data_IF_037058189895
#
_entry.id   IF_037058189895
#
_cell.length_a   1.000
_cell.length_b   1.000
_cell.length_c   1.000
_cell.angle_alpha   90.00
_cell.angle_beta   90.00
_cell.angle_gamma   90.00
#
_symmetry.space_group_name_H-M   'P 1'
#
loop_
_entity.id
_entity.type
_entity.pdbx_description
1 polymer ?
#
# COMPACT_ATOMS: atom_id res chain seq x y z
N UNK A 1 -15.01 4.60 19.31
CA UNK A 1 -14.45 3.81 20.27
C UNK A 1 -14.79 4.48 21.27
N UNK A 2 -15.68 4.11 22.57
CA UNK A 2 -16.28 5.12 23.50
C UNK A 2 -15.32 4.52 24.62
N UNK A 3 -15.14 3.38 24.94
CA UNK A 3 -14.23 3.12 26.06
C UNK A 3 -12.97 2.26 25.74
N UNK A 4 -11.92 1.97 26.21
CA UNK A 4 -10.92 1.05 25.82
C UNK A 4 -10.36 0.71 27.79
N UNK A 5 -10.35 -1.02 27.85
CA UNK A 5 -9.88 -1.12 29.15
C UNK A 5 -8.61 -0.93 28.89
N UNK A 6 -8.51 -0.63 30.39
CA UNK A 6 -7.33 -0.47 31.04
C UNK A 6 -6.40 -1.72 31.36
N UNK A 7 -7.31 -3.15 31.25
CA UNK A 7 -6.19 -4.18 31.44
C UNK A 7 -6.23 -4.83 30.20
N UNK A 8 -4.85 -5.47 30.38
CA UNK A 8 -4.71 -7.03 29.29
C UNK A 8 -4.69 -8.10 29.74
N UNK A 9 -5.25 -8.53 28.36
CA UNK A 9 -5.57 -10.07 28.99
C UNK A 9 -4.18 -10.69 28.55
N UNK A 10 -3.14 -10.96 29.23
CA UNK A 10 -2.07 -11.65 28.95
C UNK A 10 -1.78 -13.10 28.30
N UNK A 11 -2.74 -13.59 28.31
CA UNK A 11 -2.42 -15.08 27.33
C UNK A 11 -2.89 -14.71 26.34
N UNK A 12 -4.01 -13.53 25.49
CA UNK A 12 -4.29 -13.20 24.21
C UNK A 12 -3.27 -12.40 23.61
N UNK A 13 -2.20 -11.61 24.65
CA UNK A 13 -2.13 -10.13 24.32
C UNK A 13 -3.21 -9.03 23.37
N UNK A 14 -4.51 -9.11 24.31
CA UNK A 14 -5.71 -8.61 23.56
C UNK A 14 -6.56 -7.14 24.87
N UNK A 15 -6.94 -6.30 24.24
CA UNK A 15 -7.64 -4.87 24.78
C UNK A 15 -9.00 -5.64 24.94
N UNK A 16 -9.94 -5.30 25.69
CA UNK A 16 -11.34 -4.88 25.48
C UNK A 16 -11.51 -3.04 24.51
N UNK A 17 -12.53 -3.70 24.04
CA UNK A 17 -12.93 -1.78 23.59
C UNK A 17 -14.16 -1.84 23.69
N UNK A 18 -14.79 -1.07 23.90
CA UNK A 18 -16.27 -0.91 23.90
C UNK A 18 -16.11 0.37 22.26
N UNK A 19 -17.40 0.42 21.16
CA UNK A 19 -17.82 1.10 20.44
C UNK A 19 -19.20 0.50 20.16
N UNK A 20 -19.47 2.17 20.12
CA UNK A 20 -20.60 2.53 19.81
C UNK A 20 -20.86 2.57 18.27
N UNK A 21 -22.01 1.85 17.32
CA UNK A 21 -21.99 2.21 15.95
C UNK A 21 -23.70 2.57 16.17
N UNK A 22 -24.22 3.35 14.80
CA UNK A 22 -25.81 3.44 14.69
C UNK A 22 -26.91 2.26 14.10
N UNK A 23 -26.89 1.72 14.50
CA UNK A 23 -28.03 0.52 14.45
C UNK A 23 -29.51 0.72 13.59
N UNK A 24 -29.24 1.72 12.52
CA UNK A 24 -30.48 2.36 11.46
C UNK A 24 -31.26 0.83 10.71
N UNK A 25 -32.17 -0.03 10.98
CA UNK A 25 -32.97 -0.87 10.60
C UNK A 25 -32.61 -1.93 11.19
N UNK A 26 -31.85 -1.93 12.29
CA UNK A 26 -31.84 -3.30 13.41
C UNK A 26 -30.64 -4.55 12.78
N UNK A 27 -30.36 -3.63 12.20
CA UNK A 27 -29.45 -4.53 10.92
C UNK A 27 -28.17 -5.53 12.23
N UNK A 28 -27.82 -5.03 13.27
CA UNK A 28 -26.78 -5.53 14.20
C UNK A 28 -27.60 -6.44 15.03
N UNK A 29 -28.19 -7.43 15.14
CA UNK A 29 -28.06 -8.19 16.18
C UNK A 29 -27.46 -8.91 17.18
N UNK A 30 -27.80 -8.93 18.26
CA UNK A 30 -26.83 -9.40 19.68
C UNK A 30 -26.32 -11.27 19.44
N UNK A 31 -25.43 -11.59 19.07
CA UNK A 31 -24.79 -12.77 19.09
C UNK A 31 -23.91 -13.09 17.54
N UNK A 32 -24.48 -12.07 16.75
CA UNK A 32 -23.69 -12.36 15.56
C UNK A 32 -22.10 -11.50 15.82
N UNK A 33 -21.22 -12.18 14.93
CA UNK A 33 -19.44 -11.46 14.76
C UNK A 33 -20.00 -10.18 13.64
N UNK A 34 -19.02 -9.04 13.95
CA UNK A 34 -18.65 -8.58 13.40
C UNK A 34 -17.18 -7.98 12.77
N UNK A 35 -17.01 -7.52 11.50
CA UNK A 35 -15.56 -7.28 11.47
C UNK A 35 -15.47 -5.72 11.34
N UNK A 36 -14.66 -4.92 12.67
CA UNK A 36 -14.25 -3.26 12.45
C UNK A 36 -13.17 -2.99 12.34
N UNK A 37 -12.97 -2.06 11.02
CA UNK A 37 -12.09 -1.09 10.68
C UNK A 37 -11.95 -0.32 11.34
N UNK A 38 -10.74 0.10 12.24
CA UNK A 38 -10.41 1.22 13.03
C UNK A 38 -9.61 1.47 12.89
N UNK A 39 -9.33 3.07 12.04
CA UNK A 39 -8.21 4.26 11.89
C UNK A 39 -7.51 4.67 12.84
N UNK A 40 -5.94 4.08 13.61
CA UNK A 40 -5.77 4.62 14.54
C UNK A 40 -5.18 6.02 14.76
N UNK A 41 -4.96 5.95 13.07
CA UNK A 41 -3.87 7.32 12.93
C UNK A 41 -4.01 7.87 11.50
N UNK A 42 -4.23 9.50 11.31
CA UNK A 42 -4.48 10.02 9.90
C UNK A 42 -3.21 10.59 10.09
N UNK A 43 -2.20 10.95 8.79
CA UNK A 43 -1.23 11.30 8.27
C UNK A 43 -1.46 12.00 7.05
N UNK A 44 -2.03 13.61 7.28
CA UNK A 44 -2.67 14.38 5.87
C UNK A 44 -1.22 14.97 5.20
N UNK A 45 -1.60 14.91 4.56
CA UNK A 45 -0.46 15.31 2.64
C UNK A 45 0.57 14.48 2.80
N UNK A 46 0.84 12.93 2.98
CA UNK A 46 1.76 11.79 2.91
C UNK A 46 1.81 11.41 1.38
N UNK A 47 2.63 11.08 0.87
CA UNK A 47 3.09 10.54 -0.09
C UNK A 47 3.07 9.14 -0.42
N UNK A 48 2.25 8.75 -0.92
CA UNK A 48 1.82 7.19 -0.65
C UNK A 48 2.51 6.43 -2.12
N UNK A 49 3.33 5.46 -1.86
CA UNK A 49 3.46 4.14 -3.27
C UNK A 49 2.97 3.18 -3.30
N UNK A 50 2.10 2.53 -4.27
CA UNK A 50 1.87 1.03 -3.94
C UNK A 50 2.74 0.36 -3.74
N UNK A 51 3.08 -0.96 -2.48
CA UNK A 51 3.89 -1.60 -1.93
C UNK A 51 4.92 -2.23 -2.63
N UNK A 52 4.42 -2.64 -4.09
CA UNK A 52 4.36 -3.11 -5.23
C UNK A 52 5.61 -2.60 -6.03
N UNK A 53 5.46 -1.10 -6.53
CA UNK A 53 6.80 0.07 -6.63
C UNK A 53 8.28 -0.06 -5.45
N UNK A 54 7.86 -0.64 -4.41
CA UNK A 54 8.90 -1.11 -3.35
C UNK A 54 10.24 -1.97 -3.98
N UNK A 55 10.87 -1.38 -3.58
CA UNK A 55 12.45 -2.48 -4.24
C UNK A 55 13.49 -2.24 -2.87
N UNK A 56 14.04 -3.63 -2.86
CA UNK A 56 15.08 -3.45 -2.04
C UNK A 56 16.89 -2.92 -2.48
N UNK A 57 17.45 -2.19 -2.27
CA UNK A 57 18.84 -1.77 -2.34
C UNK A 57 19.98 -2.85 -2.18
N UNK A 58 20.71 -3.02 -3.07
CA UNK A 58 22.18 -3.92 -2.72
C UNK A 58 22.87 -3.58 -1.47
N UNK A 59 23.02 -2.19 -1.37
CA UNK A 59 23.42 -1.73 -0.46
C UNK A 59 22.91 -1.30 1.12
N UNK A 60 21.17 -1.43 1.01
CA UNK A 60 20.74 -1.90 2.12
C UNK A 60 19.74 -0.15 2.02
N UNK A 61 18.20 -0.65 2.50
CA UNK A 61 17.39 0.40 2.32
C UNK A 61 16.59 0.35 1.19
N UNK A 62 15.42 0.53 1.13
CA UNK A 62 14.79 0.46 0.27
C UNK A 62 14.92 1.88 -0.91
N UNK A 63 14.76 1.80 -2.38
CA UNK A 63 14.57 2.28 -3.18
C UNK A 63 13.07 2.48 -3.98
N UNK A 64 12.73 2.99 -5.00
CA UNK A 64 11.81 3.23 -5.74
C UNK A 64 12.48 3.59 -7.42
N UNK A 65 11.79 2.85 -8.38
CA UNK A 65 12.46 3.83 -9.95
C UNK A 65 11.11 4.83 -10.43
N UNK A 66 12.49 5.57 -10.86
CA UNK A 66 10.62 7.24 -11.40
C UNK A 66 10.77 7.32 -12.40
N UNK A 67 9.94 7.40 -13.21
CA UNK A 67 10.22 7.31 -14.57
C UNK A 67 10.19 9.06 -15.24
N UNK A 68 11.19 9.38 -15.44
CA UNK A 68 11.71 10.63 -16.19
C UNK A 68 10.73 11.40 -17.24
N UNK A 69 10.70 12.30 -17.28
CA UNK A 69 9.97 13.02 -18.88
C UNK A 69 10.94 12.67 -20.09
N UNK A 70 11.99 12.14 -19.72
CA UNK A 70 13.12 11.77 -20.82
C UNK A 70 12.21 9.89 -20.95
N UNK A 71 11.34 9.58 -20.49
CA UNK A 71 11.59 8.20 -20.55
C UNK A 71 12.25 7.40 -20.00
N UNK A 72 13.25 7.54 -19.48
CA UNK A 72 13.93 7.41 -18.72
C UNK A 72 14.02 6.89 -16.96
N UNK A 73 14.38 5.40 -16.36
CA UNK A 73 14.01 5.31 -15.22
C UNK A 73 14.84 5.29 -14.63
N UNK A 74 14.83 6.70 -13.72
CA UNK A 74 16.06 6.69 -12.19
C UNK A 74 15.18 6.10 -10.95
N UNK A 75 17.22 5.67 -10.19
CA UNK A 75 17.17 5.03 -9.29
C UNK A 75 16.56 6.12 -8.04
N UNK A 76 16.28 5.80 -6.91
CA UNK A 76 15.89 6.62 -6.04
C UNK A 76 15.80 6.22 -4.76
N UNK A 77 16.79 6.05 -3.73
CA UNK A 77 16.78 6.17 -2.30
C UNK A 77 15.60 6.59 -1.78
N UNK A 78 14.82 6.22 -0.64
CA UNK A 78 13.42 6.45 -0.36
C UNK A 78 13.87 6.04 1.25
N UNK A 79 13.83 7.04 2.16
CA UNK A 79 12.60 6.62 3.61
C UNK A 79 10.89 6.11 3.55
N UNK A 80 11.39 4.76 3.94
CA UNK A 80 9.52 4.90 3.98
C UNK A 80 8.82 4.60 5.49
N UNK A 81 7.87 4.99 5.42
CA UNK A 81 6.89 5.47 6.78
C UNK A 81 5.88 3.79 6.59
N UNK A 82 4.98 4.05 7.68
CA UNK A 82 3.74 3.32 7.99
C UNK A 82 3.54 2.72 6.22
N UNK A 83 3.00 1.22 6.79
CA UNK A 83 2.14 0.83 6.00
C UNK A 83 0.53 0.71 6.15
N UNK A 84 0.02 0.95 4.91
CA UNK A 84 -1.64 0.61 5.27
C UNK A 84 -2.04 0.00 3.96
N UNK A 85 -2.36 -1.06 4.51
CA UNK A 85 -2.80 -2.09 3.14
C UNK A 85 -1.55 -2.28 2.27
N UNK A 86 -2.22 -2.22 0.44
CA UNK A 86 -1.22 -1.84 -0.18
C UNK A 86 -0.31 -1.21 -0.54
N UNK A 87 -0.67 0.05 0.51
CA UNK A 87 -0.08 1.41 -0.04
C UNK A 87 1.16 1.71 1.05
N UNK A 88 2.22 2.09 0.97
CA UNK A 88 3.73 2.70 2.03
C UNK A 88 3.59 4.11 2.00
N UNK A 89 3.32 4.92 2.86
CA UNK A 89 4.02 6.15 3.39
C UNK A 89 5.48 6.14 2.81
N UNK A 90 5.79 7.23 2.50
CA UNK A 90 7.63 7.79 1.87
C UNK A 90 7.32 9.01 2.70
N UNK A 91 8.51 8.93 3.39
CA UNK A 91 8.86 9.69 4.13
C UNK A 91 9.81 11.06 3.76
N UNK A 92 10.67 10.36 2.43
CA UNK A 92 11.82 11.11 2.19
C UNK A 92 11.82 10.51 0.75
N UNK A 93 12.55 11.31 -0.36
CA UNK A 93 13.30 10.72 -1.64
C UNK A 93 12.47 10.98 -2.72
N UNK A 94 11.22 11.21 -2.63
CA UNK A 94 10.62 11.36 -4.03
C UNK A 94 9.62 12.79 -3.65
N UNK A 95 8.79 13.29 -4.54
CA UNK A 95 7.72 14.02 -4.45
C UNK A 95 6.79 14.06 -4.85
N UNK A 96 5.52 14.66 -4.24
CA UNK A 96 4.37 15.08 -4.80
C UNK A 96 4.40 14.73 -6.73
N UNK A 97 4.03 14.23 -7.53
CA UNK A 97 3.42 13.95 -8.89
C UNK A 97 4.95 13.10 -9.44
N UNK A 98 5.96 12.66 -8.91
CA UNK A 98 6.74 11.83 -9.34
C UNK A 98 6.12 10.22 -9.89
N UNK A 99 6.30 10.06 -11.37
CA UNK A 99 5.76 8.88 -11.95
C UNK A 99 6.42 7.24 -11.33
N UNK A 100 6.20 6.60 -10.05
CA UNK A 100 6.82 5.54 -9.34
C UNK A 100 6.41 4.61 -10.73
N UNK A 101 7.63 3.22 -10.86
CA UNK A 101 7.17 2.56 -11.72
C UNK A 101 6.72 1.23 -10.74
N UNK A 102 5.97 0.35 -11.11
CA UNK A 102 5.09 -0.64 -10.03
C UNK A 102 5.84 -1.88 -10.95
N UNK A 103 5.36 -2.30 -12.01
CA UNK A 103 5.96 -3.37 -13.02
C UNK A 103 7.18 -3.70 -13.58
N UNK A 104 7.60 -4.09 -13.36
CA UNK A 104 9.23 -4.51 -14.08
C UNK A 104 10.48 -3.89 -13.46
N UNK A 105 10.08 -3.12 -12.27
CA UNK A 105 11.02 -1.92 -11.71
C UNK A 105 12.24 -3.26 -11.03
N UNK A 106 11.89 -4.36 -11.08
CA UNK A 106 12.87 -5.56 -10.51
C UNK A 106 14.64 -5.29 -11.19
N UNK A 107 14.51 -5.10 -12.70
CA UNK A 107 15.75 -5.58 -14.00
C UNK A 107 15.92 -4.06 -14.26
N UNK A 108 15.77 -3.03 -13.98
CA UNK A 108 15.93 -1.79 -14.35
C UNK A 108 17.02 -1.42 -13.82
N UNK A 109 17.94 -1.28 -15.02
CA UNK A 109 19.54 -0.19 -14.37
C UNK A 109 19.15 1.27 -14.48
N UNK A 110 19.65 2.36 -13.57
CA UNK A 110 19.50 3.75 -13.62
C UNK A 110 19.64 4.22 -14.94
N UNK A 111 18.92 4.75 -15.73
CA UNK A 111 18.65 5.27 -16.84
C UNK A 111 18.37 4.26 -17.91
N UNK A 112 18.01 3.40 -17.59
CA UNK A 112 17.23 2.30 -18.52
C UNK A 112 16.26 3.07 -19.23
N UNK A 113 15.70 3.14 -20.75
CA UNK A 113 14.86 2.96 -21.34
C UNK A 113 13.41 2.31 -21.07
N UNK A 114 12.65 2.72 -20.95
CA UNK A 114 11.05 2.65 -20.29
C UNK A 114 9.93 3.16 -21.21
N UNK A 115 9.33 2.56 -21.33
CA UNK A 115 7.61 2.20 -21.58
C UNK A 115 7.01 2.86 -21.04
N UNK A 116 6.15 4.00 -20.38
CA UNK A 116 5.37 3.78 -19.50
C UNK A 116 3.70 3.19 -20.19
N UNK A 117 3.39 1.98 -19.65
CA UNK A 117 2.51 1.85 -19.99
C UNK A 117 1.19 2.11 -18.57
N UNK A 118 -0.16 2.87 -18.83
CA UNK A 118 -1.28 3.23 -18.06
C UNK A 118 -1.79 1.92 -17.08
N UNK A 119 -1.18 1.96 -15.88
CA UNK A 119 -1.63 0.98 -15.04
C UNK A 119 -3.15 0.56 -14.83
N UNK A 120 -3.68 -0.30 -15.07
CA UNK A 120 -4.69 -0.95 -15.28
C UNK A 120 -5.22 -1.30 -17.02
N UNK A 121 -3.89 -1.08 -18.17
CA UNK A 121 -4.53 -1.61 -19.10
C UNK A 121 -3.79 -2.44 -20.09
N UNK A 122 -3.53 -3.91 -19.05
CA UNK A 122 -2.96 -4.71 -19.27
C UNK A 122 -3.81 -6.16 -18.58
N UNK A 123 -4.77 -6.24 -19.39
CA UNK A 123 -5.28 -7.50 -19.11
C UNK A 123 -6.38 -7.96 -20.50
N UNK A 124 -5.55 -8.00 -21.17
CA UNK A 124 -6.03 -8.26 -22.75
C UNK A 124 -5.35 -9.77 -22.91
N UNK A 125 -6.31 -10.61 -23.13
CA UNK A 125 -6.11 -11.63 -23.40
C UNK A 125 -4.97 -12.27 -24.32
N UNK A 126 -4.60 -13.22 -23.42
CA UNK A 126 -4.19 -14.68 -23.75
C UNK A 126 -5.44 -15.57 -24.22
N UNK A 127 -5.95 -15.24 -24.70
CA UNK A 127 -7.27 -16.24 -25.68
C UNK A 127 -6.13 -17.86 -25.69
N UNK A 128 -6.47 -18.83 -24.63
CA UNK A 128 -6.33 -20.03 -24.76
C UNK A 128 -7.03 -20.58 -25.99
N UNK A 129 -6.15 -21.13 -27.34
CA UNK A 129 -6.57 -21.89 -28.00
C UNK A 129 -6.89 -22.95 -27.84
N UNK A 130 -8.23 -23.44 -28.49
CA UNK A 130 -8.35 -24.78 -27.92
C UNK A 130 -7.91 -25.74 -28.98
N UNK A 131 -7.00 -26.54 -28.04
CA UNK A 131 -6.37 -28.21 -28.91
C UNK A 131 -7.36 -28.99 -29.72
N UNK A 132 -7.09 -29.03 -31.03
CA UNK A 132 -7.84 -29.60 -31.69
C UNK A 132 -7.67 -31.55 -31.36
#
# INVERSE_FOLDING_TARGET
VTVVSPAVDPNTTTVEIWVEAPNSGERLKPGVTVQISINANEIENAIVVPAAALLSSEEGGDKVMVAGPDSLAHERKIQVGVRSGDEVQILSGINAGDQVITDGALGLDDKAKIQITKPGAGSGDKKDEPEK
#
